data_IF_303637007328
#
_entry.id   IF_303637007328
#
_cell.length_a   1.000
_cell.length_b   1.000
_cell.length_c   1.000
_cell.angle_alpha   90.00
_cell.angle_beta   90.00
_cell.angle_gamma   90.00
#
_symmetry.space_group_name_H-M   'P 1'
#
loop_
_entity.id
_entity.type
_entity.pdbx_description
1 polymer ?
#
# COMPACT_ATOMS: atom_id res chain seq x y z
N UNK A 1 5.04 -5.07 -22.25
CA UNK A 1 4.28 -3.78 -22.00
C UNK A 1 3.80 -3.57 -20.81
N UNK A 2 4.42 -3.13 -20.24
CA UNK A 2 4.26 -2.49 -18.79
C UNK A 2 3.61 -1.17 -19.06
N UNK A 3 1.99 -1.35 -18.47
CA UNK A 3 0.94 -0.62 -18.46
C UNK A 3 1.75 0.22 -16.71
N UNK A 4 2.61 1.40 -17.57
CA UNK A 4 2.37 2.50 -16.48
C UNK A 4 1.30 3.70 -16.43
N UNK A 5 0.48 3.36 -15.25
CA UNK A 5 -0.60 4.39 -15.24
C UNK A 5 -0.05 5.80 -15.10
N UNK A 6 -0.46 6.15 -16.12
CA UNK A 6 -0.23 7.82 -16.78
C UNK A 6 -0.26 8.93 -15.94
N UNK A 7 1.09 9.14 -15.00
CA UNK A 7 1.06 9.75 -14.00
C UNK A 7 1.77 10.80 -14.49
N UNK A 8 0.89 12.31 -14.83
CA UNK A 8 2.06 13.33 -15.22
C UNK A 8 2.69 14.55 -14.88
N UNK A 9 4.00 14.93 -14.77
CA UNK A 9 4.88 15.48 -13.78
C UNK A 9 5.01 16.85 -15.09
N UNK A 10 4.44 18.11 -14.25
CA UNK A 10 5.03 19.36 -15.35
C UNK A 10 5.63 19.70 -14.49
N UNK A 11 6.75 20.23 -14.67
CA UNK A 11 7.90 21.20 -13.64
C UNK A 11 7.72 22.51 -15.50
N UNK A 12 7.27 23.40 -14.69
CA UNK A 12 7.21 24.38 -15.02
C UNK A 12 8.48 25.41 -15.24
N UNK A 13 9.13 25.55 -16.00
CA UNK A 13 9.97 26.67 -16.12
C UNK A 13 9.35 28.14 -16.18
N UNK A 14 9.92 28.89 -15.32
CA UNK A 14 9.31 30.46 -15.38
C UNK A 14 10.42 31.53 -16.61
N UNK A 15 11.36 30.90 -17.29
CA UNK A 15 12.19 32.25 -17.89
C UNK A 15 11.80 32.03 -19.35
N UNK A 16 10.93 32.98 -20.18
CA UNK A 16 11.20 33.16 -21.64
C UNK A 16 12.11 32.92 -22.63
N UNK A 17 13.52 33.11 -22.31
CA UNK A 17 14.56 32.58 -22.81
C UNK A 17 14.93 31.63 -22.66
N UNK A 18 14.89 30.57 -24.12
CA UNK A 18 15.45 29.78 -24.17
C UNK A 18 16.22 28.50 -23.27
N UNK A 19 14.83 27.41 -23.13
CA UNK A 19 15.38 26.30 -22.19
C UNK A 19 17.11 25.63 -22.68
N UNK A 20 17.81 25.77 -22.28
CA UNK A 20 19.07 25.37 -23.04
C UNK A 20 18.99 23.58 -22.52
N UNK A 21 19.56 23.39 -23.19
CA UNK A 21 19.72 21.48 -23.93
C UNK A 21 19.80 20.70 -22.26
N UNK A 22 20.96 21.33 -21.47
CA UNK A 22 21.08 20.79 -20.16
C UNK A 22 19.97 21.26 -19.54
N UNK A 23 19.10 22.23 -19.35
CA UNK A 23 17.38 22.07 -18.13
C UNK A 23 16.50 21.18 -18.69
N UNK A 24 16.69 20.88 -20.11
CA UNK A 24 15.54 20.20 -20.31
C UNK A 24 15.88 18.67 -20.34
N UNK A 25 17.52 18.15 -20.07
CA UNK A 25 17.67 16.94 -19.89
C UNK A 25 17.69 16.53 -18.03
N UNK A 26 17.81 17.89 -17.53
CA UNK A 26 17.83 17.75 -15.95
C UNK A 26 16.10 17.75 -15.77
N UNK A 27 15.53 18.04 -15.92
CA UNK A 27 14.18 18.23 -16.07
C UNK A 27 13.84 16.88 -16.20
N UNK A 28 13.87 16.20 -17.26
CA UNK A 28 13.37 15.25 -17.73
C UNK A 28 14.22 13.63 -16.84
N UNK A 29 15.70 14.29 -16.36
CA UNK A 29 16.05 13.04 -15.05
C UNK A 29 15.06 13.48 -14.20
N UNK A 30 14.50 14.36 -13.64
CA UNK A 30 14.08 14.76 -12.12
C UNK A 30 12.83 14.32 -12.51
N UNK A 31 11.77 14.41 -13.53
CA UNK A 31 10.56 13.97 -14.15
C UNK A 31 10.86 12.21 -13.94
N UNK A 32 11.70 12.02 -13.93
CA UNK A 32 11.86 10.24 -14.69
C UNK A 32 12.12 9.62 -13.07
N UNK A 33 13.00 10.77 -12.26
CA UNK A 33 12.99 9.80 -10.61
C UNK A 33 12.42 10.45 -9.75
N UNK A 34 11.31 10.63 -9.93
CA UNK A 34 9.93 11.09 -9.51
C UNK A 34 9.11 10.54 -9.34
N UNK A 35 8.72 9.50 -10.67
CA UNK A 35 8.27 8.85 -11.36
C UNK A 35 8.75 7.60 -11.31
N UNK A 36 9.31 7.14 -10.92
CA UNK A 36 10.45 5.78 -10.07
C UNK A 36 9.83 6.07 -8.76
N UNK A 37 9.90 6.55 -7.72
CA UNK A 37 10.04 7.10 -6.22
C UNK A 37 7.93 6.91 -6.59
N UNK A 38 7.52 7.14 -6.88
CA UNK A 38 5.97 6.94 -6.65
C UNK A 38 5.53 5.84 -7.43
N UNK A 39 6.05 5.39 -8.67
CA UNK A 39 5.69 3.54 -9.00
C UNK A 39 6.08 2.78 -7.97
N UNK A 40 7.18 2.73 -7.29
CA UNK A 40 7.92 1.98 -6.01
C UNK A 40 7.21 2.27 -4.67
N UNK A 41 6.80 3.09 -4.13
CA UNK A 41 5.99 3.27 -3.16
C UNK A 41 4.55 3.20 -3.44
N UNK A 42 3.92 3.18 -4.86
CA UNK A 42 2.63 2.39 -4.68
C UNK A 42 2.83 1.13 -4.97
N UNK A 43 3.92 0.45 -5.30
CA UNK A 43 3.85 -1.10 -5.31
C UNK A 43 4.35 -1.31 -3.80
N UNK A 44 5.07 -0.77 -3.08
CA UNK A 44 5.29 -1.42 -1.65
C UNK A 44 3.98 -0.97 -0.89
N UNK A 45 3.08 -0.56 -1.22
CA UNK A 45 1.74 -0.20 -0.88
C UNK A 45 0.59 -1.07 -1.00
N UNK A 46 0.67 -1.64 -2.31
CA UNK A 46 0.20 -2.71 -2.80
C UNK A 46 0.37 -3.80 -2.15
N UNK A 47 1.85 -4.20 -2.15
CA UNK A 47 2.46 -5.33 -1.52
C UNK A 47 2.20 -5.36 0.19
N UNK A 48 2.10 -4.31 1.03
CA UNK A 48 2.03 -3.95 1.87
C UNK A 48 0.15 -4.72 2.38
N UNK A 49 -0.33 -4.11 1.76
CA UNK A 49 -2.06 -4.29 1.66
C UNK A 49 -2.12 -6.06 1.35
N UNK A 50 -1.65 -6.71 0.31
CA UNK A 50 -1.89 -8.01 0.06
C UNK A 50 -1.62 -9.06 1.25
N UNK A 51 0.12 -7.92 1.83
CA UNK A 51 0.43 -9.05 2.75
C UNK A 51 -0.34 -9.09 3.65
N UNK A 52 -1.25 -8.04 4.05
CA UNK A 52 -1.76 -8.16 5.35
C UNK A 52 -3.63 -8.97 5.13
N UNK A 53 -4.03 -8.95 3.71
CA UNK A 53 -5.21 -9.78 3.53
C UNK A 53 -4.34 -11.08 2.96
N UNK A 54 -5.76 -11.67 3.30
CA UNK A 54 -5.69 -13.28 2.32
C UNK A 54 -6.06 -13.79 1.35
N UNK A 55 -5.57 -14.02 0.21
CA UNK A 55 -5.76 -14.32 -1.13
C UNK A 55 -6.92 -14.79 -1.90
N UNK A 56 -7.59 -15.68 -0.65
CA UNK A 56 -8.61 -16.64 -1.27
C UNK A 56 -9.81 -15.78 -0.60
N UNK A 57 -9.97 -14.96 0.69
CA UNK A 57 -11.37 -14.12 0.71
C UNK A 57 -11.22 -13.08 0.39
N UNK A 58 -9.84 -11.89 0.43
CA UNK A 58 -9.92 -10.31 0.18
C UNK A 58 -9.63 -9.85 2.41
N UNK A 59 -10.45 -11.07 2.72
CA UNK A 59 -10.31 -10.52 4.46
C UNK A 59 -9.06 -10.30 4.59
N UNK A 60 -8.74 -9.60 5.89
CA UNK A 60 -7.83 -9.06 7.05
C UNK A 60 -7.20 -10.83 7.30
N UNK A 61 -5.85 -10.93 7.13
CA UNK A 61 -4.90 -12.26 7.66
C UNK A 61 -5.15 -12.03 9.29
N UNK A 62 -4.56 -13.52 9.10
CA UNK A 62 -4.25 -13.20 10.55
C UNK A 62 -3.12 -12.80 11.56
N UNK A 63 -2.63 -12.55 10.83
CA UNK A 63 -1.23 -11.98 11.22
C UNK A 63 -1.75 -10.10 11.71
N UNK A 64 -2.86 -9.97 10.69
CA UNK A 64 -3.39 -8.76 11.08
C UNK A 64 -4.19 -8.83 12.18
N UNK A 65 -4.83 -9.74 12.26
CA UNK A 65 -6.12 -9.88 13.34
C UNK A 65 -4.87 -10.19 14.44
N UNK A 66 -3.93 -10.73 15.03
CA UNK A 66 -3.19 -10.93 16.28
C UNK A 66 -2.47 -9.79 16.35
N UNK A 67 -2.50 -8.73 15.47
CA UNK A 67 -1.56 -7.15 15.96
C UNK A 67 -3.10 -6.33 16.35
N UNK A 68 -3.44 -6.46 15.49
CA UNK A 68 -4.94 -5.27 15.93
C UNK A 68 -5.57 -5.34 17.16
N UNK A 69 -5.57 -7.00 17.34
CA UNK A 69 -6.32 -7.47 18.79
C UNK A 69 -5.42 -6.52 20.16
N UNK A 70 -3.80 -7.39 19.92
CA UNK A 70 -3.31 -6.52 20.97
C UNK A 70 -3.26 -5.03 21.16
N UNK A 71 -3.55 -4.17 19.85
CA UNK A 71 -3.90 -2.48 20.30
C UNK A 71 -5.30 -2.39 20.75
N UNK A 72 -6.16 -3.01 20.72
CA UNK A 72 -7.41 -3.44 20.97
C UNK A 72 -7.32 -3.22 22.20
N UNK A 73 -6.81 -4.45 22.91
CA UNK A 73 -6.72 -4.63 24.34
C UNK A 73 -6.25 -3.74 25.46
N UNK A 74 -5.08 -3.02 24.51
CA UNK A 74 -4.71 -2.05 24.96
C UNK A 74 -5.54 -0.67 25.34
N UNK A 75 -6.13 -0.14 23.86
CA UNK A 75 -7.30 0.50 23.80
C UNK A 75 -8.39 0.17 25.12
N UNK A 76 -8.81 -0.72 24.90
CA UNK A 76 -9.91 -0.91 26.10
C UNK A 76 -9.70 -1.14 27.55
N UNK A 77 -8.55 -1.29 27.83
CA UNK A 77 -7.60 -1.15 29.51
C UNK A 77 -8.00 0.04 29.59
N UNK A 78 -6.91 1.22 29.01
CA UNK A 78 -6.59 2.44 29.01
C UNK A 78 -8.62 2.96 28.87
N UNK A 79 -9.15 2.76 28.15
CA UNK A 79 -10.32 3.31 28.34
C UNK A 79 -11.70 2.92 29.51
N UNK A 80 -11.22 1.40 30.25
CA UNK A 80 -12.61 0.64 30.92
C UNK A 80 -13.73 0.26 30.11
N UNK A 81 -13.21 -0.03 28.56
CA UNK A 81 -14.18 -0.30 27.85
C UNK A 81 -14.29 -1.90 27.60
N UNK A 82 -15.47 -3.14 27.82
CA UNK A 82 -15.33 -4.23 27.22
C UNK A 82 -15.33 -4.15 26.12
N UNK A 83 -14.48 -5.52 26.13
CA UNK A 83 -13.98 -5.73 24.54
C UNK A 83 -14.59 -7.41 24.46
N UNK A 84 -14.87 -7.98 23.16
CA UNK A 84 -15.59 -8.99 22.83
C UNK A 84 -14.62 -9.07 21.32
N UNK A 85 -14.55 -10.89 21.33
CA UNK A 85 -14.57 -11.49 19.77
C UNK A 85 -14.90 -12.62 19.72
N UNK A 86 -15.56 -12.24 18.38
CA UNK A 86 -16.11 -13.69 17.83
C UNK A 86 -15.16 -14.45 16.80
N UNK A 87 -14.63 -15.00 16.60
CA UNK A 87 -13.99 -16.30 15.91
C UNK A 87 -15.04 -17.40 15.34
N UNK A 88 -15.06 -17.38 14.06
CA UNK A 88 -16.01 -18.11 13.07
C UNK A 88 -15.49 -19.46 12.45
N UNK A 89 -15.07 -20.54 12.42
CA UNK A 89 -13.85 -21.35 11.61
C UNK A 89 -15.10 -22.34 10.36
N UNK A 90 -14.95 -22.89 9.86
CA UNK A 90 -15.90 -23.58 8.90
C UNK A 90 -14.27 -24.63 9.12
N UNK A 91 -14.72 -25.84 9.80
CA UNK A 91 -14.43 -27.35 9.98
C UNK A 91 -14.56 -27.77 8.39
N UNK A 92 -14.33 -28.66 7.32
CA UNK A 92 -14.27 -29.32 6.69
C UNK A 92 -14.20 -30.81 7.30
N UNK A 93 -15.11 -31.72 7.11
CA UNK A 93 -14.75 -33.04 7.55
C UNK A 93 -14.37 -33.45 6.33
N UNK A 94 -12.87 -34.36 6.48
CA UNK A 94 -12.34 -35.31 5.74
C UNK A 94 -13.02 -36.47 5.60
N UNK A 95 -13.88 -36.85 4.25
CA UNK A 95 -14.64 -37.97 4.48
C UNK A 95 -13.26 -38.98 3.60
N UNK A 96 -12.96 -39.85 5.31
CA UNK A 96 -12.02 -40.74 5.00
C UNK A 96 -13.40 -42.16 4.20
N UNK A 97 -12.23 -41.96 2.65
CA UNK A 97 -12.56 -43.15 2.03
C UNK A 97 -11.40 -44.54 2.04
#
# INVERSE_FOLDING_TARGET
MIHYSLFIVELRSEQPQGISHYQQKLDRIVAEQISLGLYNLKLREKLKNDSIRDSLTGLFNRSYLDESLKQEIIKAKRYQQPLSLIMLYHVRRQSFV
#
